data_IF_451816761054
#
_entry.id   IF_451816761054
#
_cell.length_a   1.000
_cell.length_b   1.000
_cell.length_c   1.000
_cell.angle_alpha   90.00
_cell.angle_beta   90.00
_cell.angle_gamma   90.00
#
_symmetry.space_group_name_H-M   'P 1'
#
loop_
_entity.id
_entity.type
_entity.pdbx_description
1 polymer ?
#
# COMPACT_ATOMS: atom_id res chain seq x y z
N UNK A 1 6.86 3.73 -7.01
CA UNK A 1 5.34 3.82 -6.64
C UNK A 1 4.60 4.57 -7.65
N UNK A 2 3.40 4.15 -7.76
CA UNK A 2 2.71 4.87 -9.14
C UNK A 2 1.39 5.89 -8.11
N UNK A 3 1.22 7.03 -8.27
CA UNK A 3 0.71 7.97 -7.52
C UNK A 3 -1.09 7.85 -8.43
N UNK A 4 -1.93 7.00 -7.72
CA UNK A 4 -3.66 7.22 -8.31
C UNK A 4 -4.16 7.99 -7.71
N UNK A 5 -5.17 8.52 -8.16
CA UNK A 5 -6.14 9.32 -7.73
C UNK A 5 -7.81 9.23 -7.95
N UNK A 6 -7.95 7.67 -8.69
CA UNK A 6 -9.68 6.91 -8.32
C UNK A 6 -9.35 5.87 -8.13
N UNK A 7 -11.01 5.92 -7.40
CA UNK A 7 -11.06 4.06 -6.41
C UNK A 7 -11.11 3.39 -8.00
N UNK A 8 -11.45 3.76 -8.78
CA UNK A 8 -11.45 2.62 -10.00
C UNK A 8 -10.95 2.41 -10.93
N UNK A 9 -9.32 3.41 -10.50
CA UNK A 9 -8.11 2.52 -11.48
C UNK A 9 -7.54 2.07 -10.04
N UNK A 10 -7.20 2.57 -9.08
CA UNK A 10 -6.98 1.38 -7.93
C UNK A 10 -7.58 0.27 -7.69
N UNK A 11 -8.83 0.17 -8.13
CA UNK A 11 -9.41 -1.29 -7.77
C UNK A 11 -8.82 -2.52 -8.71
N UNK A 12 -8.76 -1.23 -10.22
CA UNK A 12 -8.28 -2.15 -11.54
C UNK A 12 -7.13 -2.41 -11.71
N UNK A 13 -6.24 -1.62 -10.52
CA UNK A 13 -4.81 -2.35 -10.53
C UNK A 13 -4.24 -3.25 -9.52
N UNK A 14 -5.31 -3.46 -8.50
CA UNK A 14 -5.31 -4.66 -7.23
C UNK A 14 -5.61 -5.59 -8.30
N UNK A 15 -6.83 -5.61 -8.52
CA UNK A 15 -7.30 -6.51 -9.89
C UNK A 15 -6.49 -7.42 -10.49
N UNK A 16 -5.57 -6.35 -11.40
CA UNK A 16 -4.66 -6.82 -12.17
C UNK A 16 -2.99 -7.81 -12.43
N UNK A 17 -3.02 -7.04 -10.47
CA UNK A 17 -1.90 -7.56 -10.21
C UNK A 17 -1.97 -8.79 -8.85
N UNK A 18 -1.37 -9.64 -8.67
CA UNK A 18 -1.22 -10.92 -7.98
C UNK A 18 -1.04 -10.62 -6.81
N UNK A 19 0.00 -9.43 -6.75
CA UNK A 19 0.13 -8.81 -5.11
C UNK A 19 0.70 -7.37 -5.03
N UNK A 20 0.00 -6.60 -4.55
CA UNK A 20 0.30 -5.06 -4.95
C UNK A 20 0.21 -4.66 -3.25
N UNK A 21 1.15 -3.72 -3.01
CA UNK A 21 1.23 -2.79 -2.12
C UNK A 21 0.74 -1.30 -2.22
N UNK A 22 -0.22 -1.12 -1.35
CA UNK A 22 -0.88 0.26 -1.05
C UNK A 22 -0.73 1.06 -0.14
N UNK A 23 0.09 2.48 -0.26
CA UNK A 23 0.26 3.23 0.97
C UNK A 23 -0.84 4.47 0.74
N UNK A 24 -1.45 4.34 1.73
CA UNK A 24 -2.43 5.63 1.67
C UNK A 24 -1.93 6.69 2.92
N UNK A 25 -1.96 7.74 2.40
CA UNK A 25 -1.59 9.13 2.83
C UNK A 25 -3.01 9.89 3.44
N UNK A 26 -3.09 10.50 4.69
CA UNK A 26 -4.57 11.23 5.36
C UNK A 26 -4.34 12.43 5.64
N UNK A 27 -4.87 13.39 5.81
CA UNK A 27 -4.78 14.86 6.29
C UNK A 27 -4.26 14.78 7.58
N UNK A 28 -3.49 15.85 7.57
CA UNK A 28 -3.00 16.42 8.70
C UNK A 28 -1.62 15.23 9.69
N UNK A 29 -1.41 14.73 8.32
CA UNK A 29 -0.30 13.18 8.41
C UNK A 29 0.84 13.89 8.49
N UNK A 30 1.81 14.56 9.68
CA UNK A 30 2.80 14.75 9.57
C UNK A 30 4.32 14.03 9.20
N UNK A 31 4.30 12.83 9.11
CA UNK A 31 4.87 11.71 8.46
C UNK A 31 4.64 10.96 7.26
N UNK A 32 3.78 11.52 6.77
CA UNK A 32 3.01 10.84 5.63
C UNK A 32 4.60 10.67 4.30
N UNK A 33 4.71 11.81 4.55
CA UNK A 33 5.48 11.82 3.48
C UNK A 33 6.93 11.66 3.72
N UNK A 34 7.63 11.81 4.93
CA UNK A 34 8.67 10.68 5.63
C UNK A 34 8.36 9.46 4.90
N UNK A 35 7.24 8.65 5.42
CA UNK A 35 7.01 7.80 5.32
C UNK A 35 7.02 6.96 3.80
N UNK A 36 6.49 7.57 3.37
CA UNK A 36 6.39 7.43 1.77
C UNK A 36 7.74 6.63 1.20
N UNK A 37 8.23 7.95 1.46
CA UNK A 37 9.77 7.61 0.81
C UNK A 37 10.67 6.63 1.41
N UNK A 38 10.31 6.30 2.93
CA UNK A 38 10.62 5.03 3.23
C UNK A 38 10.43 3.89 2.86
N UNK A 39 9.00 3.68 2.63
CA UNK A 39 8.41 2.31 1.65
C UNK A 39 8.77 2.64 0.03
N UNK A 40 8.69 3.21 -0.37
CA UNK A 40 9.20 4.16 -1.86
C UNK A 40 10.58 2.97 -1.64
N UNK A 41 11.55 2.80 -0.99
CA UNK A 41 13.19 2.79 -0.80
C UNK A 41 13.25 1.09 -0.88
N UNK A 42 11.89 0.80 0.00
CA UNK A 42 11.70 -1.01 0.13
C UNK A 42 11.18 -1.41 -1.04
N UNK A 43 9.95 -0.65 -1.53
CA UNK A 43 9.28 -1.81 -2.67
C UNK A 43 10.26 -1.21 -3.92
N UNK A 44 11.29 -0.14 -3.95
CA UNK A 44 12.33 -0.40 -5.00
C UNK A 44 13.60 -1.65 -5.51
N UNK A 45 13.36 -2.09 -4.63
CA UNK A 45 13.99 -3.74 -3.95
C UNK A 45 13.14 -4.86 -4.59
N UNK A 46 12.26 -4.49 -5.03
CA UNK A 46 11.08 -5.75 -5.28
C UNK A 46 10.16 -5.41 -6.80
N UNK A 47 11.17 -5.18 -7.89
CA UNK A 47 10.75 -4.55 -9.02
C UNK A 47 9.36 -5.08 -9.59
N UNK A 48 9.53 -6.70 -9.15
CA UNK A 48 7.61 -7.25 -9.61
C UNK A 48 6.76 -7.07 -8.56
N UNK A 49 6.85 -6.11 -8.01
CA UNK A 49 5.63 -5.99 -6.62
C UNK A 49 5.03 -4.74 -7.11
N UNK A 50 4.22 -4.95 -7.82
CA UNK A 50 2.81 -3.72 -8.08
C UNK A 50 2.85 -2.62 -6.27
N UNK A 51 2.63 -1.18 -6.43
CA UNK A 51 2.95 -0.69 -5.40
C UNK A 51 2.47 0.93 -6.29
N UNK A 52 1.36 1.33 -5.20
CA UNK A 52 0.52 2.75 -5.65
C UNK A 52 0.66 3.45 -3.87
N UNK A 53 -0.03 4.10 -4.55
CA UNK A 53 -0.16 5.04 -3.22
C UNK A 53 -1.37 6.26 -4.04
N UNK A 54 -2.57 6.65 -2.64
CA UNK A 54 -3.15 7.38 -2.40
C UNK A 54 -3.01 9.08 -1.27
N UNK A 55 -3.87 9.74 -1.68
CA UNK A 55 -4.27 10.52 -0.12
C UNK A 55 -5.79 10.58 -0.33
N UNK A 56 -6.39 10.22 0.91
CA UNK A 56 -7.91 10.18 1.85
C UNK A 56 -8.54 11.61 1.08
N UNK A 57 -8.13 12.78 0.75
CA UNK A 57 -8.32 13.73 0.35
C UNK A 57 -8.61 13.90 -1.25
N UNK A 58 -7.58 13.08 -1.93
CA UNK A 58 -8.12 13.16 -3.24
C UNK A 58 -8.79 12.08 -3.51
N UNK A 59 -9.21 10.83 -3.08
CA UNK A 59 -10.30 10.11 -2.94
C UNK A 59 -11.18 9.78 -2.07
N UNK A 60 -11.65 10.36 -1.64
CA UNK A 60 -12.51 9.98 0.00
C UNK A 60 -12.84 8.75 0.13
N UNK A 61 -13.49 8.31 -0.86
CA UNK A 61 -14.13 6.53 -1.26
C UNK A 61 -12.82 5.85 -0.47
N UNK A 62 -11.79 5.94 -0.80
CA UNK A 62 -10.79 5.07 0.01
C UNK A 62 -10.96 4.68 1.43
N UNK A 63 -11.33 5.79 1.98
CA UNK A 63 -11.48 5.49 3.70
C UNK A 63 -13.03 4.30 3.92
N UNK A 64 -13.71 4.33 3.62
CA UNK A 64 -14.79 3.70 3.66
C UNK A 64 -14.58 2.52 2.82
N UNK A 65 -14.31 2.60 1.96
CA UNK A 65 -13.81 0.97 0.75
C UNK A 65 -12.97 -0.02 1.38
N UNK A 66 -11.71 0.89 1.87
CA UNK A 66 -10.41 -0.11 2.67
C UNK A 66 -10.48 -0.20 4.43
N UNK A 67 -11.38 0.64 4.48
CA UNK A 67 -11.40 1.12 6.61
C UNK A 67 -10.46 1.51 6.50
N UNK A 68 -9.61 2.44 5.88
CA UNK A 68 -8.48 3.31 6.53
C UNK A 68 -9.32 4.86 6.79
N UNK A 69 -8.68 5.10 8.13
CA UNK A 69 -9.46 6.30 8.46
C UNK A 69 -8.21 7.17 9.56
N UNK A 70 -6.89 6.86 8.94
CA UNK A 70 -5.88 7.37 9.54
C UNK A 70 -4.37 7.27 8.72
N UNK A 71 -3.59 8.10 9.38
CA UNK A 71 -2.60 7.97 8.09
C UNK A 71 -1.05 8.12 9.10
N UNK A 72 -0.28 7.75 8.43
CA UNK A 72 0.37 6.57 7.68
C UNK A 72 -0.07 5.37 7.38
N UNK A 73 -1.24 4.44 6.36
CA UNK A 73 -1.35 3.24 6.18
C UNK A 73 -1.02 2.42 4.91
N UNK A 74 -0.49 1.03 5.12
CA UNK A 74 -0.06 0.17 4.44
C UNK A 74 -0.64 -1.12 4.24
N UNK A 75 -1.13 -1.40 3.14
CA UNK A 75 -1.84 -2.61 2.99
C UNK A 75 -0.92 -3.50 1.99
N UNK A 76 -0.52 -4.56 2.05
CA UNK A 76 -0.32 -5.84 1.08
C UNK A 76 -1.78 -6.56 0.85
N UNK A 77 -1.98 -6.71 -0.22
CA UNK A 77 -2.99 -6.96 -1.04
C UNK A 77 -2.54 -8.65 -1.84
N UNK A 78 -2.97 -9.67 -1.76
CA UNK A 78 -2.77 -10.76 -2.91
C UNK A 78 -3.94 -11.41 -3.38
N UNK A 79 -3.91 -11.28 -4.81
CA UNK A 79 -5.14 -11.40 -5.70
C UNK A 79 -6.36 -10.95 -5.17
N UNK A 80 -6.68 -9.57 -4.83
CA UNK A 80 -7.21 -8.85 -4.67
C UNK A 80 -7.63 -8.34 -2.93
N UNK A 81 -7.01 -9.45 -2.38
CA UNK A 81 -7.51 -9.42 -0.60
C UNK A 81 -6.43 -9.15 0.21
N UNK A 82 -6.41 -8.46 1.21
CA UNK A 82 -5.44 -8.04 2.22
C UNK A 82 -4.88 -8.79 2.92
N UNK A 83 -3.85 -9.11 2.73
CA UNK A 83 -3.22 -10.16 4.00
C UNK A 83 -2.14 -9.34 4.67
N UNK A 84 -2.00 -8.30 4.75
CA UNK A 84 -1.34 -7.47 6.00
C UNK A 84 -1.38 -6.13 5.94
N UNK A 85 -1.32 -5.63 7.49
CA UNK A 85 -1.69 -3.88 7.46
C UNK A 85 -1.18 -3.46 8.36
N UNK A 86 -0.56 -2.37 8.33
CA UNK A 86 0.40 -1.42 9.55
C UNK A 86 -1.23 -0.27 9.14
N UNK A 87 -1.16 0.49 10.28
CA UNK A 87 -1.68 2.08 10.83
C UNK A 87 -0.88 2.92 11.21
N UNK A 88 -0.86 3.69 10.93
CA UNK A 88 0.13 5.17 11.57
C UNK A 88 1.63 4.61 12.48
N UNK A 89 1.66 3.56 12.90
CA UNK A 89 2.86 3.54 12.92
C UNK A 89 3.24 1.92 11.69
N UNK A 90 4.31 2.35 11.13
CA UNK A 90 4.49 1.29 10.03
C UNK A 90 6.00 0.42 10.40
N UNK A 91 6.38 -0.66 11.10
CA UNK A 91 7.63 -1.17 10.89
C UNK A 91 8.27 -1.69 9.71
N UNK A 92 8.96 -0.83 9.28
CA UNK A 92 9.38 -1.39 8.38
C UNK A 92 10.23 -2.44 7.87
N UNK A 93 11.23 -3.09 8.88
CA UNK A 93 11.62 -4.37 8.86
C UNK A 93 10.14 -5.68 8.70
N UNK A 94 9.49 -5.22 9.32
CA UNK A 94 8.06 -5.91 9.35
C UNK A 94 7.70 -5.85 8.42
N UNK A 95 6.73 -5.12 7.68
CA UNK A 95 6.84 -4.75 5.95
C UNK A 95 7.67 -5.46 5.15
N UNK A 96 8.83 -5.53 5.38
CA UNK A 96 9.88 -6.22 3.88
C UNK A 96 9.70 -7.71 4.60
N UNK A 97 9.63 -8.27 5.67
CA UNK A 97 9.33 -9.53 6.00
C UNK A 97 8.60 -10.19 5.30
N UNK A 98 7.08 -9.59 5.57
CA UNK A 98 5.73 -9.32 4.27
C UNK A 98 5.36 -9.60 3.20
N UNK A 99 6.56 -8.56 2.47
CA UNK A 99 6.84 -8.65 0.82
C UNK A 99 7.57 -9.84 0.75
N UNK A 100 8.03 -10.04 1.37
CA UNK A 100 9.28 -11.19 0.70
C UNK A 100 8.34 -12.47 0.55
N UNK A 101 7.95 -12.85 2.36
CA UNK A 101 6.82 -13.92 2.70
C UNK A 101 5.63 -13.74 1.20
N UNK A 102 5.33 -13.03 1.40
CA UNK A 102 4.36 -13.08 0.10
C UNK A 102 4.42 -13.16 -1.40
N UNK A 103 5.44 -12.95 -1.96
CA UNK A 103 6.66 -12.99 -3.20
C UNK A 103 6.93 -14.73 -3.07
N UNK A 104 7.60 -15.37 -2.20
CA UNK A 104 7.96 -16.62 -1.92
C UNK A 104 6.74 -17.49 -2.27
N UNK A 105 5.13 -16.85 -1.88
CA UNK A 105 4.19 -17.81 -1.87
C UNK A 105 3.67 -17.86 -2.78
N UNK A 106 4.03 -16.82 -4.32
CA UNK A 106 3.71 -16.75 -5.19
C UNK A 106 4.24 -17.27 -6.10
N UNK A 107 5.52 -17.64 -5.94
CA UNK A 107 6.94 -18.16 -6.90
C UNK A 107 6.22 -19.92 -6.27
N UNK A 108 5.54 -20.33 -5.68
CA UNK A 108 5.59 -21.64 -5.64
C UNK A 108 4.49 -22.37 -6.62
#
# INVERSE_FOLDING_TARGET
MEHLTSIKDIEQTIKDNRLCLFFIKAPDCGVCNVMLDKVEKITDVFPSLCSLYTDIIEEPLIASHFLVYSGPTVLLLMDGKEVYRASQFIDLEELKYNINRYIELLAQ
#
